data_IF_381774956158
#
_entry.id   IF_381774956158
#
_cell.length_a   1.000
_cell.length_b   1.000
_cell.length_c   1.000
_cell.angle_alpha   90.00
_cell.angle_beta   90.00
_cell.angle_gamma   90.00
#
_symmetry.space_group_name_H-M   'P 1'
#
loop_
_entity.id
_entity.type
_entity.pdbx_description
1 polymer ?
#
# COMPACT_ATOMS: atom_id res chain seq x y z
N UNK A 1 47.95 14.05 -10.05
CA UNK A 1 46.99 13.02 -11.29
C UNK A 1 46.73 12.05 -9.99
N UNK A 2 45.98 11.93 -9.39
CA UNK A 2 45.67 10.26 -8.40
C UNK A 2 44.25 9.92 -7.82
N UNK A 3 43.65 10.49 -8.81
CA UNK A 3 41.70 10.39 -8.14
C UNK A 3 41.13 9.35 -9.13
N UNK A 4 41.88 9.04 -9.74
CA UNK A 4 41.12 7.98 -11.04
C UNK A 4 41.11 6.24 -10.73
N UNK A 5 41.92 5.87 -10.10
CA UNK A 5 42.31 4.31 -9.41
C UNK A 5 41.27 3.83 -8.58
N UNK A 6 40.41 4.49 -7.75
CA UNK A 6 40.05 4.36 -6.43
C UNK A 6 38.45 4.11 -6.98
N UNK A 7 38.00 4.45 -8.11
CA UNK A 7 36.71 4.14 -9.08
C UNK A 7 36.83 2.77 -9.77
N UNK A 8 37.79 2.13 -9.88
CA UNK A 8 37.67 0.72 -10.70
C UNK A 8 37.55 -0.08 -9.36
N UNK A 9 38.45 -0.06 -7.84
CA UNK A 9 38.38 -1.10 -6.95
C UNK A 9 36.81 -1.04 -6.77
N UNK A 10 36.28 -0.59 -6.47
CA UNK A 10 34.61 -0.45 -6.13
C UNK A 10 33.98 -0.67 -6.23
N UNK A 11 34.00 -1.02 -8.12
CA UNK A 11 33.26 -1.73 -9.15
C UNK A 11 33.19 -3.08 -9.01
N UNK A 12 34.67 -3.58 -9.43
CA UNK A 12 34.96 -4.95 -8.64
C UNK A 12 34.64 -5.42 -7.08
N UNK A 13 34.64 -5.20 -6.50
CA UNK A 13 34.31 -5.45 -5.31
C UNK A 13 32.50 -5.66 -4.70
N UNK A 14 32.19 -4.68 -5.68
CA UNK A 14 30.36 -5.03 -6.01
C UNK A 14 29.94 -6.11 -6.53
N UNK A 15 31.29 -6.72 -7.58
CA UNK A 15 30.77 -7.83 -8.24
C UNK A 15 30.97 -9.36 -7.87
N UNK A 16 31.65 -9.38 -6.90
CA UNK A 16 31.64 -10.00 -5.78
C UNK A 16 30.70 -11.12 -4.83
N UNK A 17 29.79 -10.22 -4.60
CA UNK A 17 28.27 -10.58 -4.20
C UNK A 17 27.14 -11.26 -5.05
N UNK A 18 28.24 -11.79 -6.47
CA UNK A 18 26.67 -12.35 -7.37
C UNK A 18 27.07 -13.87 -7.18
N UNK A 19 27.11 -13.94 -5.73
CA UNK A 19 26.59 -15.92 -5.81
C UNK A 19 25.15 -15.74 -5.59
N UNK A 20 24.40 -14.88 -5.47
CA UNK A 20 23.25 -15.02 -5.17
C UNK A 20 22.08 -15.97 -6.13
N UNK A 21 22.69 -16.38 -7.05
CA UNK A 21 21.90 -17.06 -7.95
C UNK A 21 21.26 -18.50 -8.06
N UNK A 22 22.80 -18.78 -6.62
CA UNK A 22 22.04 -20.05 -6.52
C UNK A 22 21.08 -20.50 -5.18
N UNK A 23 20.68 -19.21 -4.31
CA UNK A 23 19.79 -19.27 -3.37
C UNK A 23 18.75 -19.30 -4.07
N UNK A 24 18.54 -18.54 -5.50
CA UNK A 24 17.19 -18.41 -6.11
C UNK A 24 16.63 -19.82 -6.32
N UNK A 25 17.69 -20.53 -7.13
CA UNK A 25 17.39 -21.88 -7.40
C UNK A 25 17.25 -22.85 -6.24
N UNK A 26 17.85 -23.00 -5.57
CA UNK A 26 17.46 -24.04 -4.42
C UNK A 26 15.91 -23.29 -3.77
N UNK A 27 16.09 -21.88 -3.45
CA UNK A 27 14.72 -21.51 -3.27
C UNK A 27 13.61 -21.63 -3.77
N UNK A 28 13.60 -21.91 -4.96
CA UNK A 28 12.63 -22.48 -6.27
C UNK A 28 11.95 -23.98 -5.88
N UNK A 29 13.32 -24.66 -6.26
CA UNK A 29 13.15 -26.09 -5.55
C UNK A 29 12.63 -26.58 -4.19
N UNK A 30 12.76 -25.80 -3.34
CA UNK A 30 11.87 -25.98 -1.93
C UNK A 30 11.01 -25.60 -1.95
N UNK A 31 9.97 -24.29 -2.77
CA UNK A 31 8.50 -24.28 -3.13
C UNK A 31 8.34 -25.13 -4.11
N UNK A 32 8.84 -25.64 -4.94
CA UNK A 32 8.57 -26.35 -5.54
C UNK A 32 8.05 -27.77 -5.49
N UNK A 33 8.83 -28.45 -3.66
CA UNK A 33 8.25 -29.47 -2.60
C UNK A 33 7.60 -29.77 -1.98
N UNK A 34 6.91 -28.33 -1.81
CA UNK A 34 5.86 -28.09 -0.71
C UNK A 34 4.49 -28.76 -0.98
N UNK A 35 3.58 -29.39 -0.07
CA UNK A 35 2.45 -30.05 -0.57
C UNK A 35 2.02 -28.23 -0.94
N UNK A 36 0.97 -28.71 -2.00
CA UNK A 36 0.12 -27.42 -2.91
C UNK A 36 0.00 -26.69 -1.79
N UNK A 37 -1.32 -27.25 -0.87
CA UNK A 37 -1.80 -26.69 0.45
C UNK A 37 -1.05 -25.00 1.06
N UNK A 38 0.33 -26.12 1.06
CA UNK A 38 1.62 -24.60 1.92
C UNK A 38 2.37 -24.24 0.89
N UNK A 39 2.00 -24.42 -0.59
CA UNK A 39 2.58 -22.98 -1.44
C UNK A 39 1.82 -22.57 -1.87
N UNK A 40 0.25 -22.53 -2.08
CA UNK A 40 -1.10 -21.48 -1.83
C UNK A 40 -0.63 -20.84 -0.87
N UNK A 41 -0.26 -20.97 -0.02
CA UNK A 41 -0.73 -20.43 1.49
C UNK A 41 0.08 -19.67 1.28
N UNK A 42 1.86 -19.82 0.96
CA UNK A 42 3.08 -18.99 0.79
C UNK A 42 2.68 -17.88 -0.12
N UNK A 43 2.11 -18.59 -1.33
CA UNK A 43 1.53 -17.40 -2.58
C UNK A 43 0.80 -16.71 -2.19
N UNK A 44 -0.16 -17.08 -1.24
CA UNK A 44 -1.58 -15.66 -0.94
C UNK A 44 -1.05 -14.84 0.26
N UNK A 45 -0.51 -15.14 1.08
CA UNK A 45 0.77 -14.72 1.74
C UNK A 45 1.81 -13.35 1.06
N UNK A 46 2.10 -13.94 0.13
CA UNK A 46 3.16 -13.01 -0.31
C UNK A 46 2.52 -11.96 -1.84
N UNK A 47 1.38 -12.43 -2.41
CA UNK A 47 0.67 -11.45 -3.52
C UNK A 47 -0.87 -10.95 -2.66
N UNK A 48 -1.08 -10.72 -1.03
CA UNK A 48 -2.12 -10.53 -1.38
C UNK A 48 -1.37 -9.52 0.06
N UNK A 49 -1.68 -7.96 -0.43
CA UNK A 49 -1.64 -6.54 0.48
C UNK A 49 -2.17 -6.90 1.80
N UNK A 50 -1.64 -6.17 2.86
CA UNK A 50 -2.05 -5.62 3.78
C UNK A 50 -3.37 -4.76 3.50
N UNK A 51 -4.70 -4.65 4.26
CA UNK A 51 -5.68 -3.32 4.31
C UNK A 51 -5.07 -2.48 5.24
N UNK A 52 -5.09 -1.60 4.79
CA UNK A 52 -4.76 -0.24 4.98
C UNK A 52 -5.13 1.14 4.85
N UNK A 53 -5.47 2.12 6.19
CA UNK A 53 -5.72 3.72 5.17
C UNK A 53 -3.97 3.98 4.85
N UNK A 54 -4.15 4.42 3.77
CA UNK A 54 -2.65 5.05 3.05
C UNK A 54 -3.00 6.31 2.71
N UNK A 55 -2.26 7.54 3.09
CA UNK A 55 -2.15 8.77 3.35
C UNK A 55 -1.38 9.24 2.59
N UNK A 56 -1.58 10.10 1.37
CA UNK A 56 -0.72 10.84 0.24
C UNK A 56 -0.99 12.29 0.70
N UNK A 57 0.45 13.03 0.82
CA UNK A 57 1.01 13.91 1.49
C UNK A 57 1.82 14.59 0.72
N UNK A 58 2.38 16.18 0.27
CA UNK A 58 3.13 16.74 0.58
C UNK A 58 3.85 16.88 2.08
N UNK A 59 5.05 16.79 2.24
CA UNK A 59 5.80 17.28 3.43
C UNK A 59 4.92 18.87 4.11
N UNK A 60 4.89 19.47 3.31
CA UNK A 60 4.35 20.57 4.00
C UNK A 60 3.00 20.37 4.10
N UNK A 61 2.04 19.69 3.68
CA UNK A 61 0.45 19.31 4.08
C UNK A 61 0.62 18.40 5.09
N UNK A 62 1.42 17.54 5.42
CA UNK A 62 1.85 16.60 6.57
C UNK A 62 1.96 17.44 7.57
N UNK A 63 2.70 18.70 7.90
CA UNK A 63 3.48 19.54 8.66
C UNK A 63 2.19 20.31 9.15
N UNK A 64 1.45 20.95 7.82
CA UNK A 64 -0.06 22.09 8.08
C UNK A 64 -0.99 21.04 8.94
N UNK A 65 -1.40 19.84 8.34
CA UNK A 65 -2.38 19.08 8.76
C UNK A 65 -1.98 18.28 10.16
N UNK A 66 -0.60 18.49 10.52
CA UNK A 66 -0.81 17.41 11.38
C UNK A 66 -0.11 15.86 10.96
N UNK A 67 -0.34 15.30 10.26
CA UNK A 67 -1.00 14.59 9.54
C UNK A 67 0.46 13.20 10.44
N UNK A 68 1.17 13.24 10.92
CA UNK A 68 2.28 12.41 11.36
C UNK A 68 1.95 11.35 13.01
N UNK A 69 0.78 12.55 13.52
CA UNK A 69 0.15 12.11 14.64
C UNK A 69 -0.68 10.77 14.19
N UNK A 70 -1.27 10.63 13.10
CA UNK A 70 -2.11 9.30 13.07
C UNK A 70 -1.28 8.41 12.77
N UNK A 71 0.25 8.65 11.94
CA UNK A 71 1.42 7.09 12.36
C UNK A 71 2.00 6.66 13.27
N UNK A 72 1.48 8.38 14.52
CA UNK A 72 2.13 8.00 16.01
C UNK A 72 1.09 7.26 17.03
N UNK A 73 -0.20 7.85 16.78
CA UNK A 73 -1.38 7.48 17.41
C UNK A 73 -1.83 5.83 17.17
N UNK A 74 -1.74 5.52 15.80
CA UNK A 74 -1.99 4.38 15.04
C UNK A 74 -0.52 2.97 14.39
N UNK A 75 -0.75 2.10 15.32
CA UNK A 75 0.17 1.02 14.08
C UNK A 75 0.13 1.61 12.84
N UNK A 76 1.43 1.06 12.00
CA UNK A 76 2.12 1.04 10.25
C UNK A 76 0.95 -0.32 9.80
N UNK A 77 0.65 -0.85 10.45
CA UNK A 77 -0.34 -1.80 10.53
C UNK A 77 -2.05 -1.26 10.24
N UNK A 78 -2.52 -0.13 10.69
CA UNK A 78 -3.90 0.31 10.60
C UNK A 78 -3.49 1.70 9.67
N UNK A 79 -2.43 2.62 9.52
CA UNK A 79 -2.37 3.90 8.83
C UNK A 79 -0.48 3.84 8.29
N UNK A 80 -0.66 4.26 7.49
CA UNK A 80 0.55 5.06 6.76
C UNK A 80 0.54 6.14 5.88
N UNK A 81 1.91 6.74 6.02
CA UNK A 81 2.01 8.17 5.05
C UNK A 81 2.53 8.06 4.50
N UNK A 82 2.23 8.61 3.22
CA UNK A 82 3.61 8.61 1.67
C UNK A 82 4.08 7.19 1.60
N UNK A 83 3.34 5.89 1.84
CA UNK A 83 4.14 4.54 1.52
C UNK A 83 4.52 4.37 0.07
N UNK A 84 5.74 3.70 -0.20
CA UNK A 84 6.03 3.37 -1.64
C UNK A 84 4.82 2.14 -2.13
N UNK A 85 4.45 1.96 -2.96
CA UNK A 85 3.80 1.04 -3.86
C UNK A 85 4.69 -0.03 -3.84
N UNK A 86 4.53 -1.36 -3.24
CA UNK A 86 5.40 -2.63 -3.09
C UNK A 86 5.98 -2.80 -4.63
N UNK A 87 7.16 -3.05 -4.78
CA UNK A 87 7.57 -3.22 -6.63
C UNK A 87 7.04 -4.78 -6.89
N UNK A 88 6.25 -5.57 -6.03
CA UNK A 88 5.33 -6.57 -6.53
C UNK A 88 4.48 -6.11 -7.69
N UNK A 89 4.42 -5.49 -8.39
CA UNK A 89 3.63 -5.01 -9.93
C UNK A 89 4.81 -5.66 -11.45
N UNK A 90 5.86 -6.00 -10.72
CA UNK A 90 6.89 -6.34 -11.53
C UNK A 90 7.37 -7.98 -11.79
N UNK A 91 5.82 -8.88 -10.96
CA UNK A 91 6.16 -10.21 -11.35
C UNK A 91 5.08 -10.74 -12.58
N UNK A 92 5.16 -12.46 -12.43
CA UNK A 92 4.15 -12.65 -13.81
C UNK A 92 2.94 -11.87 -13.86
N UNK A 93 1.86 -12.04 -14.70
CA UNK A 93 0.85 -11.48 -14.69
C UNK A 93 -0.72 -12.00 -13.99
N UNK A 94 -0.51 -13.17 -13.06
CA UNK A 94 -1.79 -13.44 -12.56
C UNK A 94 -1.45 -12.79 -10.82
N UNK A 95 0.22 -13.20 -10.68
CA UNK A 95 0.60 -12.63 -9.10
C UNK A 95 0.52 -11.03 -9.10
N UNK A 96 0.95 -10.39 -10.30
CA UNK A 96 0.40 -9.11 -10.26
C UNK A 96 -1.24 -8.39 -10.08
N UNK A 97 -1.69 -9.59 -10.98
CA UNK A 97 -3.14 -8.91 -10.90
C UNK A 97 -3.97 -9.90 -9.07
N UNK A 98 -3.77 -10.54 -9.01
CA UNK A 98 -3.48 -10.97 -7.21
C UNK A 98 -3.57 -9.51 -6.57
N UNK A 99 -2.28 -9.34 -6.83
CA UNK A 99 -1.53 -8.10 -5.54
C UNK A 99 -2.07 -6.73 -5.74
N UNK A 100 -2.21 -6.25 -7.35
CA UNK A 100 -2.91 -5.16 -7.61
C UNK A 100 -4.36 -5.24 -6.88
N UNK A 101 -5.19 -6.02 -7.14
CA UNK A 101 -6.74 -6.37 -6.60
C UNK A 101 -6.67 -6.15 -5.07
N UNK A 102 -6.14 -6.91 -4.37
CA UNK A 102 -6.09 -6.77 -2.99
C UNK A 102 -5.17 -5.21 -2.95
N UNK A 103 -4.53 -5.09 -3.07
CA UNK A 103 -3.93 -3.61 -3.03
C UNK A 103 -4.50 -2.32 -3.00
N UNK A 104 -4.89 -2.39 -4.48
CA UNK A 104 -6.06 -0.59 -4.91
C UNK A 104 -7.12 -1.43 -4.76
N UNK A 105 -7.57 -2.62 -5.08
CA UNK A 105 -9.23 -3.43 -5.29
C UNK A 105 -10.05 -3.29 -3.98
N UNK A 106 -9.19 -3.59 -2.98
CA UNK A 106 -9.57 -4.57 -1.66
C UNK A 106 -9.93 -3.34 -0.68
N UNK A 107 -9.75 -3.69 0.69
CA UNK A 107 -10.42 -3.30 2.04
C UNK A 107 -9.37 -2.08 2.34
N UNK A 108 -8.46 -1.98 1.18
CA UNK A 108 -7.49 -0.45 1.51
C UNK A 108 -8.49 0.60 1.23
N UNK A 109 -7.98 1.93 2.42
CA UNK A 109 -8.54 2.68 1.91
C UNK A 109 -7.55 3.82 1.32
N UNK A 110 -7.67 4.80 0.50
CA UNK A 110 -6.17 5.61 -0.07
C UNK A 110 -7.21 7.02 -0.34
N UNK A 111 -6.33 8.23 0.75
CA UNK A 111 -6.40 9.09 0.68
C UNK A 111 -5.40 9.56 0.31
N UNK A 112 -5.62 10.93 -0.58
CA UNK A 112 -4.96 12.02 -1.30
C UNK A 112 -4.71 13.56 -0.75
N UNK A 113 -4.06 13.99 -0.51
CA UNK A 113 -4.34 15.32 0.24
C UNK A 113 -3.30 15.96 -0.74
N UNK A 114 -4.23 17.15 -1.34
CA UNK A 114 -4.14 17.87 -2.78
C UNK A 114 -4.29 19.27 -2.60
N UNK A 115 -3.50 20.40 -3.03
CA UNK A 115 -3.85 20.23 -4.91
C UNK A 115 -2.73 18.57 -4.94
N UNK A 116 -3.07 17.77 -5.99
CA UNK A 116 -2.06 16.75 -6.22
C UNK A 116 -1.32 16.45 -7.15
N UNK A 117 -0.95 18.54 -7.62
CA UNK A 117 -0.10 18.63 -8.77
C UNK A 117 1.32 18.22 -9.63
N UNK A 118 1.52 17.52 -8.11
CA UNK A 118 3.23 17.20 -8.70
C UNK A 118 3.31 16.21 -7.72
N UNK A 119 4.34 14.92 -7.87
CA UNK A 119 4.92 13.44 -6.72
C UNK A 119 3.26 13.06 -6.22
N UNK A 120 2.79 12.50 -6.63
CA UNK A 120 1.93 11.12 -5.49
C UNK A 120 3.10 10.06 -6.36
N UNK A 121 3.38 9.36 -5.23
CA UNK A 121 4.26 8.08 -5.11
C UNK A 121 3.28 6.62 -6.56
N UNK A 122 2.51 7.25 -7.30
CA UNK A 122 1.42 6.40 -7.93
C UNK A 122 1.69 7.01 -10.00
N UNK A 123 1.81 6.10 -10.56
CA UNK A 123 1.86 6.61 -11.67
C UNK A 123 0.31 6.16 -11.73
N UNK A 124 -0.50 6.96 -13.28
CA UNK A 124 -1.39 6.98 -13.72
C UNK A 124 -2.20 5.78 -13.41
N UNK A 125 -1.55 4.80 -14.09
CA UNK A 125 -2.23 3.41 -13.93
C UNK A 125 -2.34 2.90 -12.70
N UNK A 126 -1.65 3.56 -11.62
CA UNK A 126 -2.16 3.34 -10.03
C UNK A 126 -3.38 3.43 -9.60
N UNK A 127 -3.70 5.24 -10.30
CA UNK A 127 -4.72 5.54 -9.52
C UNK A 127 -5.70 5.15 -10.25
N UNK A 128 -5.77 4.31 -11.67
CA UNK A 128 -7.04 3.78 -12.39
C UNK A 128 -7.59 2.56 -11.32
N UNK A 129 -7.07 1.80 -10.43
CA UNK A 129 -6.78 0.50 -9.67
C UNK A 129 -7.16 0.83 -8.87
N UNK A 130 -7.07 2.30 -7.86
CA UNK A 130 -7.72 2.13 -6.61
C UNK A 130 -9.91 2.87 -6.78
N UNK A 131 -10.09 1.57 -6.55
CA UNK A 131 -11.74 1.64 -6.61
C UNK A 131 -12.07 3.24 -5.75
N UNK A 132 -11.84 3.63 -4.86
CA UNK A 132 -12.86 4.57 -4.07
C UNK A 132 -11.71 5.60 -3.53
N UNK A 133 -11.13 6.47 -4.31
CA UNK A 133 -10.00 7.32 -3.66
C UNK A 133 -10.70 8.43 -2.92
N UNK A 134 -10.49 9.02 -1.37
CA UNK A 134 -10.83 9.60 -1.02
C UNK A 134 -9.77 11.09 -1.16
N UNK A 135 -10.47 12.04 -1.17
CA UNK A 135 -9.65 13.89 -1.42
C UNK A 135 -9.95 14.39 -0.42
N UNK A 136 -8.90 15.25 -0.20
CA UNK A 136 -8.34 15.79 1.08
C UNK A 136 -7.94 17.23 0.92
N UNK A 137 -8.75 18.22 0.82
CA UNK A 137 -7.81 19.72 0.68
C UNK A 137 -6.93 19.96 1.66
N UNK A 138 -5.77 20.78 0.98
CA UNK A 138 -4.67 20.44 2.18
C UNK A 138 -5.59 21.60 3.17
N UNK A 139 -6.44 22.65 3.44
CA UNK A 139 -7.11 23.43 4.32
C UNK A 139 -7.28 21.95 5.29
N UNK A 140 -7.49 20.66 4.60
CA UNK A 140 -8.36 19.87 6.52
C UNK A 140 -9.93 20.35 6.24
N UNK A 141 -10.38 21.00 5.61
CA UNK A 141 -12.07 21.87 5.77
C UNK A 141 -12.49 21.45 4.52
N UNK A 142 -13.64 21.52 4.54
CA UNK A 142 -15.04 20.97 3.66
C UNK A 142 -14.60 21.72 2.56
N UNK A 143 -14.78 21.17 1.02
CA UNK A 143 -14.40 21.82 0.40
C UNK A 143 -16.09 22.12 -0.55
N UNK A 144 -16.14 23.85 -0.45
CA UNK A 144 -17.62 24.16 -0.66
C UNK A 144 -17.61 23.93 -2.05
N UNK A 145 -16.94 23.12 -2.93
CA UNK A 145 -17.03 23.40 -4.07
C UNK A 145 -17.25 21.72 -4.85
N UNK A 146 -17.54 21.02 -4.76
CA UNK A 146 -17.73 19.52 -4.11
C UNK A 146 -18.53 19.25 -5.51
N UNK A 147 -19.55 20.18 -6.16
CA UNK A 147 -19.76 19.66 -7.36
C UNK A 147 -20.04 20.31 -8.26
N UNK A 148 -18.98 21.77 -7.54
CA UNK A 148 -17.85 22.76 -9.07
C UNK A 148 -17.47 22.03 -9.87
N UNK A 149 -17.86 22.05 -11.39
CA UNK A 149 -17.66 21.49 -12.88
C UNK A 149 -15.91 21.96 -12.97
N UNK A 150 -15.44 23.08 -12.73
CA UNK A 150 -14.37 23.70 -12.74
C UNK A 150 -13.27 22.98 -12.19
N UNK A 151 -13.50 22.72 -10.63
CA UNK A 151 -12.86 21.98 -10.18
C UNK A 151 -12.62 20.57 -10.51
N UNK A 152 -13.50 19.36 -10.61
CA UNK A 152 -13.50 18.42 -11.37
C UNK A 152 -12.70 18.39 -12.55
N UNK A 153 -13.13 19.29 -13.60
CA UNK A 153 -11.84 19.89 -14.86
C UNK A 153 -10.67 20.17 -14.46
N UNK A 154 -9.90 20.27 -13.49
CA UNK A 154 -8.79 20.55 -13.14
C UNK A 154 -8.05 19.37 -12.37
N UNK A 155 -9.41 18.11 -11.48
CA UNK A 155 -8.98 17.04 -10.89
C UNK A 155 -8.12 16.57 -12.14
N UNK A 156 -9.15 16.59 -13.54
CA UNK A 156 -9.44 15.39 -14.36
C UNK A 156 -8.24 15.82 -15.49
N UNK A 157 -7.35 16.67 -15.50
CA UNK A 157 -7.27 16.83 -16.77
C UNK A 157 -5.13 16.46 -15.48
N UNK A 158 -5.31 16.88 -14.54
CA UNK A 158 -3.69 16.56 -13.60
C UNK A 158 -3.35 15.40 -13.20
N UNK A 159 -4.32 14.56 -12.88
CA UNK A 159 -4.47 13.49 -11.46
C UNK A 159 -4.28 12.03 -12.26
N UNK A 160 -5.53 11.96 -13.56
CA UNK A 160 -5.67 10.76 -13.54
C UNK A 160 -6.84 10.33 -15.49
N UNK A 161 -6.76 11.68 -15.48
CA UNK A 161 -8.20 11.29 -16.29
C UNK A 161 -9.61 11.77 -15.34
N UNK A 162 -10.33 12.00 -16.25
CA UNK A 162 -12.38 12.06 -15.92
C UNK A 162 -12.89 10.56 -15.06
N UNK A 163 -12.26 9.21 -15.12
CA UNK A 163 -12.99 8.04 -15.10
C UNK A 163 -12.18 8.10 -13.18
N UNK A 164 -11.12 8.94 -12.66
CA UNK A 164 -10.43 8.77 -11.38
C UNK A 164 -11.44 10.07 -10.47
N UNK A 165 -11.35 11.21 -11.43
CA UNK A 165 -11.91 12.49 -10.76
C UNK A 165 -13.50 11.93 -10.16
N UNK A 166 -14.69 10.95 -11.19
CA UNK A 166 -15.80 11.09 -10.93
C UNK A 166 -15.95 9.81 -9.86
N UNK A 167 -14.69 9.01 -9.30
CA UNK A 167 -14.68 8.45 -8.32
C UNK A 167 -14.31 9.03 -6.57
N UNK A 168 -14.09 10.13 -6.95
CA UNK A 168 -13.37 10.68 -5.54
C UNK A 168 -14.70 11.06 -4.60
N UNK A 169 -14.10 10.69 -3.34
CA UNK A 169 -15.29 11.32 -2.13
C UNK A 169 -14.26 12.01 -1.73
N UNK A 170 -14.76 13.08 -1.44
CA UNK A 170 -13.87 14.36 -0.85
C UNK A 170 -14.19 14.15 0.74
N UNK A 171 -13.37 14.45 0.93
CA UNK A 171 -13.29 14.07 2.55
C UNK A 171 -12.62 14.98 3.41
N UNK A 172 -12.93 16.19 4.83
CA UNK A 172 -12.31 16.11 5.77
C UNK A 172 -11.30 16.42 6.62
N UNK A 173 -10.29 16.45 7.48
CA UNK A 173 -9.33 15.93 8.32
C UNK A 173 -10.53 15.10 9.48
N UNK A 174 -11.29 15.73 9.75
CA UNK A 174 -11.96 14.72 11.20
C UNK A 174 -13.05 13.78 10.26
N UNK A 175 -13.36 13.52 9.11
CA UNK A 175 -13.78 12.58 8.69
C UNK A 175 -12.42 11.56 8.20
N UNK A 176 -11.38 11.57 8.05
CA UNK A 176 -9.84 10.66 7.54
C UNK A 176 -9.99 10.21 8.81
N UNK A 177 -10.04 11.38 10.20
CA UNK A 177 -9.67 10.29 11.12
C UNK A 177 -10.30 9.45 11.57
N UNK A 178 -11.78 9.65 11.16
CA UNK A 178 -12.67 8.69 12.00
C UNK A 178 -13.02 7.63 10.91
N UNK A 179 -12.13 7.71 9.75
CA UNK A 179 -12.44 6.30 9.05
C UNK A 179 -11.03 5.61 9.34
N UNK A 180 -9.79 6.60 9.97
CA UNK A 180 -8.65 5.36 10.58
C UNK A 180 -9.30 4.95 12.08
N UNK A 181 -10.45 5.58 12.71
CA UNK A 181 -10.65 5.08 13.87
C UNK A 181 -11.25 3.85 13.71
N UNK A 182 -12.43 4.18 12.85
CA UNK A 182 -13.47 2.97 12.29
C UNK A 182 -12.12 1.59 12.04
N UNK A 183 -11.55 1.51 10.74
CA UNK A 183 -10.39 1.04 10.34
C UNK A 183 -9.57 0.17 11.59
N UNK A 184 -9.11 0.77 12.54
CA UNK A 184 -8.49 0.54 13.69
C UNK A 184 -9.51 -0.41 14.87
N UNK A 185 -10.54 -0.30 14.67
CA UNK A 185 -11.51 -0.59 15.87
C UNK A 185 -11.52 -1.77 15.03
N UNK A 186 -12.00 -2.38 13.63
CA UNK A 186 -12.38 -3.17 12.66
C UNK A 186 -10.79 -4.35 12.67
N UNK A 187 -9.95 -3.78 12.93
CA UNK A 187 -8.71 -4.65 12.83
C UNK A 187 -8.80 -5.15 13.94
N UNK A 188 -8.76 -4.86 15.01
CA UNK A 188 -8.72 -4.97 16.32
C UNK A 188 -9.75 -6.31 16.89
N UNK A 189 -10.93 -6.02 16.10
CA UNK A 189 -11.73 -6.92 16.42
C UNK A 189 -11.50 -8.18 15.40
N UNK A 190 -11.02 -8.34 14.19
CA UNK A 190 -10.99 -9.23 13.09
C UNK A 190 -9.33 -9.83 13.82
N UNK A 191 -8.35 -9.12 14.18
CA UNK A 191 -7.32 -9.82 14.70
C UNK A 191 -7.68 -10.91 16.32
N UNK A 192 -8.92 -10.47 16.41
CA UNK A 192 -9.30 -11.60 18.30
C UNK A 192 -10.42 -12.58 17.17
N UNK A 193 -10.49 -12.73 15.95
CA UNK A 193 -11.60 -13.47 15.17
C UNK A 193 -10.69 -14.32 14.84
N UNK A 194 -9.25 -13.94 14.11
CA UNK A 194 -8.14 -14.63 13.67
C UNK A 194 -7.89 -15.62 14.40
N UNK A 195 -7.27 -14.99 15.13
CA UNK A 195 -6.51 -15.79 16.92
C UNK A 195 -7.53 -16.62 17.28
N UNK A 196 -8.97 -16.50 17.16
CA UNK A 196 -9.80 -17.49 17.85
C UNK A 196 -9.90 -18.50 16.86
N UNK A 197 -9.94 -18.25 15.03
CA UNK A 197 -9.96 -19.53 14.30
C UNK A 197 -8.69 -20.39 14.42
N UNK A 198 -7.38 -19.61 14.66
CA UNK A 198 -6.27 -19.98 14.85
C UNK A 198 -6.41 -21.16 16.38
N UNK A 199 -6.81 -20.60 17.18
CA UNK A 199 -6.89 -21.45 18.30
C UNK A 199 -7.96 -22.64 18.42
N UNK A 200 -9.13 -22.16 17.43
CA UNK A 200 -10.28 -23.46 17.38
C UNK A 200 -9.83 -24.33 16.18
N UNK A 201 -8.63 -24.07 15.06
CA UNK A 201 -8.11 -25.11 14.31
C UNK A 201 -6.84 -25.79 15.12
N UNK A 202 -6.29 -25.17 15.76
CA UNK A 202 -5.38 -25.97 16.38
C UNK A 202 -5.90 -27.07 17.65
N UNK A 203 -6.64 -26.52 18.17
CA UNK A 203 -7.24 -27.37 19.36
C UNK A 203 -8.07 -28.86 18.69
N UNK A 204 -8.26 -29.08 17.09
CA UNK A 204 -9.09 -29.89 16.20
C UNK A 204 -7.76 -30.46 16.21
N UNK A 205 -6.70 -30.19 16.15
CA UNK A 205 -5.40 -31.48 15.75
C UNK A 205 -4.84 -31.86 17.13
N UNK A 206 -5.23 -31.68 18.16
CA UNK A 206 -4.45 -32.16 20.12
C UNK A 206 -5.36 -33.01 20.19
N UNK A 207 -6.64 -33.29 19.95
CA UNK A 207 -7.67 -34.11 20.63
C UNK A 207 -7.56 -35.30 19.66
N UNK A 208 -7.46 -35.76 18.63
CA UNK A 208 -7.72 -36.42 17.61
C UNK A 208 -6.39 -37.71 17.52
N UNK A 209 -5.81 -37.78 18.42
CA UNK A 209 -4.61 -39.20 18.40
C UNK A 209 -4.63 -40.06 19.51
#
# INVERSE_FOLDING_TARGET
MARKKNRHKSRQKRRRNASNGTDSLELRSHLESLPQELYDYIYDLTFTADAKVRVYARNHQIWLLELDWLSEAYSEQVVTINEKPPHLLHVDRSSRTKFAASYFGGASIFVVVGPVRYRTRFSQSHLGLIRVPHYMCSSGRPMVQNNDPGFRSILSEIVAGEAFADRLVFTTLDETVELVKQYAGAVGQGESRWAMELFTSLTFIVDGN
#
